data_IF_416099489670
#
_entry.id   IF_416099489670
#
_cell.length_a   1.000
_cell.length_b   1.000
_cell.length_c   1.000
_cell.angle_alpha   90.00
_cell.angle_beta   90.00
_cell.angle_gamma   90.00
#
_symmetry.space_group_name_H-M   'P 1'
#
loop_
_entity.id
_entity.type
_entity.pdbx_description
1 polymer ?
#
# COMPACT_ATOMS: atom_id res chain seq x y z
N UNK A 1 -20.36 -59.17 -0.92
CA UNK A 1 -19.49 -58.96 -1.22
C UNK A 1 -18.92 -58.24 -1.90
N UNK A 2 -17.91 -57.11 -2.14
CA UNK A 2 -17.29 -56.88 -3.47
C UNK A 2 -17.65 -56.00 -4.40
N UNK A 3 -17.28 -54.75 -5.16
CA UNK A 3 -15.72 -54.93 -4.69
C UNK A 3 -16.01 -53.25 -5.29
N UNK A 4 -15.68 -52.12 -4.15
CA UNK A 4 -15.78 -50.51 -4.10
C UNK A 4 -14.49 -50.24 -5.40
N UNK A 5 -14.89 -49.82 -6.74
CA UNK A 5 -14.03 -49.15 -7.88
C UNK A 5 -13.89 -47.63 -7.66
N UNK A 6 -12.26 -47.66 -6.47
CA UNK A 6 -11.79 -46.40 -6.28
C UNK A 6 -11.56 -45.67 -7.94
N UNK A 7 -11.49 -44.52 -7.88
CA UNK A 7 -10.69 -44.00 -8.96
C UNK A 7 -9.75 -43.31 -8.35
N UNK A 8 -8.63 -43.61 -9.34
CA UNK A 8 -7.36 -43.15 -9.18
C UNK A 8 -7.09 -41.76 -9.10
N UNK A 9 -7.11 -40.84 -8.51
CA UNK A 9 -6.90 -39.41 -8.23
C UNK A 9 -5.69 -38.99 -9.02
N UNK A 10 -6.11 -38.36 -10.76
CA UNK A 10 -5.01 -37.87 -11.26
C UNK A 10 -4.22 -36.77 -10.58
N UNK A 11 -2.63 -37.15 -9.76
CA UNK A 11 -2.41 -36.06 -9.60
C UNK A 11 -1.62 -35.31 -10.41
N UNK A 12 -1.69 -34.00 -10.16
CA UNK A 12 -0.97 -32.95 -11.02
C UNK A 12 0.43 -33.24 -11.23
N UNK A 13 0.94 -33.08 -12.00
CA UNK A 13 2.09 -33.42 -12.78
C UNK A 13 3.01 -32.37 -12.08
N UNK A 14 4.45 -33.24 -11.24
CA UNK A 14 5.15 -32.39 -10.46
C UNK A 14 6.09 -30.90 -11.36
N UNK A 15 5.73 -31.26 -12.87
CA UNK A 15 5.96 -29.77 -13.36
C UNK A 15 4.39 -29.15 -13.28
N UNK A 16 4.00 -29.76 -13.30
CA UNK A 16 2.78 -28.47 -13.22
C UNK A 16 2.72 -27.58 -11.61
N UNK A 17 3.02 -28.40 -10.88
CA UNK A 17 3.47 -27.78 -9.16
C UNK A 17 4.41 -26.42 -9.69
N UNK A 18 5.84 -26.95 -10.07
CA UNK A 18 7.08 -26.71 -10.21
C UNK A 18 6.65 -25.27 -11.26
N UNK A 19 5.98 -25.29 -12.71
CA UNK A 19 5.67 -24.31 -12.97
C UNK A 19 4.41 -22.63 -12.60
N UNK A 20 3.51 -23.58 -11.65
CA UNK A 20 2.51 -23.31 -10.52
C UNK A 20 3.50 -22.01 -9.13
N UNK A 21 4.59 -22.40 -9.13
CA UNK A 21 5.18 -22.26 -8.12
C UNK A 21 6.23 -21.15 -8.39
N UNK A 22 6.72 -21.42 -9.74
CA UNK A 22 7.47 -20.22 -10.47
C UNK A 22 6.43 -19.43 -10.73
N UNK A 23 5.85 -19.26 -10.99
CA UNK A 23 4.80 -18.13 -11.72
C UNK A 23 3.88 -17.14 -10.19
N UNK A 24 3.82 -18.24 -9.34
CA UNK A 24 3.35 -17.03 -8.00
C UNK A 24 4.55 -16.84 -7.14
N UNK A 25 6.03 -17.09 -7.58
CA UNK A 25 6.93 -16.55 -7.01
C UNK A 25 7.52 -15.19 -7.62
N UNK A 26 7.29 -15.01 -9.13
CA UNK A 26 7.36 -14.14 -10.26
C UNK A 26 6.42 -12.67 -9.93
N UNK A 27 5.49 -13.22 -9.73
CA UNK A 27 4.26 -12.20 -9.24
C UNK A 27 4.04 -11.07 -8.59
N UNK A 28 4.57 -11.58 -7.65
CA UNK A 28 4.83 -10.23 -6.39
C UNK A 28 6.15 -9.09 -7.00
N UNK A 29 6.66 -9.98 -7.17
CA UNK A 29 8.33 -8.88 -7.94
C UNK A 29 7.59 -8.01 -9.29
N UNK A 30 7.03 -8.24 -9.97
CA UNK A 30 6.14 -7.39 -11.23
C UNK A 30 5.11 -6.85 -10.83
N UNK A 31 4.45 -7.10 -9.85
CA UNK A 31 3.23 -6.26 -9.75
C UNK A 31 3.77 -5.84 -8.58
N UNK A 32 4.03 -3.97 -8.72
CA UNK A 32 4.29 -2.89 -7.32
C UNK A 32 2.49 -3.18 -7.04
N UNK A 33 2.40 -3.23 -5.70
CA UNK A 33 1.31 -3.45 -4.93
C UNK A 33 0.47 -2.39 -5.23
N UNK A 34 -0.65 -2.11 -4.76
CA UNK A 34 -1.23 -0.75 -4.83
C UNK A 34 -0.69 -0.33 -3.62
N UNK A 35 -0.08 0.54 -3.81
CA UNK A 35 0.70 1.69 -2.67
C UNK A 35 -0.33 2.94 -2.28
N UNK A 36 -0.83 2.68 -0.91
CA UNK A 36 -1.71 3.60 -0.41
C UNK A 36 -1.31 4.94 -0.17
N UNK A 37 -0.57 5.79 -1.06
CA UNK A 37 -0.48 6.77 -0.65
C UNK A 37 -1.33 8.00 -0.99
N UNK A 38 -1.62 9.14 -0.22
CA UNK A 38 -2.82 10.17 -0.01
C UNK A 38 -2.23 10.39 -1.52
N UNK A 39 -3.92 11.09 -2.13
CA UNK A 39 -3.58 11.69 -3.12
C UNK A 39 -3.39 13.22 -3.00
N UNK A 40 -2.26 13.85 -3.87
CA UNK A 40 -1.88 15.26 -3.48
C UNK A 40 -3.10 15.92 -3.53
N UNK A 41 -2.89 16.95 -2.63
CA UNK A 41 -4.23 17.79 -2.13
C UNK A 41 -3.39 19.18 -1.93
N UNK A 42 -4.10 20.43 -1.91
CA UNK A 42 -3.98 22.06 -1.56
C UNK A 42 -3.78 21.93 -0.67
N UNK A 43 -3.26 22.62 0.34
CA UNK A 43 -3.63 23.13 1.67
C UNK A 43 -4.22 24.39 1.66
N UNK A 44 -5.74 23.96 2.28
CA UNK A 44 -6.89 25.29 2.25
C UNK A 44 -6.64 26.42 3.41
N UNK A 45 -6.32 25.64 4.44
CA UNK A 45 -6.40 26.33 5.77
C UNK A 45 -5.64 25.93 6.61
N UNK A 46 -4.86 26.45 7.98
CA UNK A 46 -3.96 25.78 8.52
C UNK A 46 -3.95 26.91 10.38
N UNK A 47 -4.64 25.65 10.46
CA UNK A 47 -5.28 26.23 12.19
C UNK A 47 -4.39 25.72 13.05
N UNK A 48 -3.94 26.54 13.91
CA UNK A 48 -2.98 26.86 15.61
C UNK A 48 -4.34 26.44 16.79
N UNK A 49 -4.20 25.70 17.23
CA UNK A 49 -4.77 25.25 18.36
C UNK A 49 -4.18 25.25 19.77
N UNK A 50 -4.33 25.42 20.99
CA UNK A 50 -4.16 24.79 21.96
C UNK A 50 -2.54 26.14 22.15
N UNK A 51 -2.17 27.00 21.31
CA UNK A 51 -1.34 28.17 21.72
C UNK A 51 -1.80 29.01 22.77
N UNK A 52 -0.48 28.63 23.98
CA UNK A 52 -0.74 29.31 25.02
C UNK A 52 0.08 30.62 25.60
N UNK A 53 1.38 30.21 25.04
CA UNK A 53 2.58 31.70 25.52
C UNK A 53 3.40 31.88 24.41
N UNK A 54 3.07 31.42 22.62
CA UNK A 54 3.74 32.08 21.75
C UNK A 54 2.75 32.05 21.01
N UNK A 55 3.14 33.21 19.82
CA UNK A 55 2.24 33.88 18.50
C UNK A 55 1.63 33.10 17.86
N UNK A 56 0.64 32.95 17.53
CA UNK A 56 0.69 31.76 16.16
C UNK A 56 1.60 32.00 14.95
N UNK A 57 1.82 33.10 14.89
CA UNK A 57 2.70 33.64 13.70
C UNK A 57 4.06 32.96 13.39
N UNK A 58 4.49 32.81 14.84
CA UNK A 58 6.16 32.48 14.87
C UNK A 58 5.97 30.91 14.46
N UNK A 59 4.85 30.24 15.11
CA UNK A 59 4.53 28.58 14.69
C UNK A 59 4.49 28.46 12.89
N UNK A 60 3.95 29.05 12.33
CA UNK A 60 4.16 29.24 10.59
C UNK A 60 5.38 29.51 10.56
N UNK A 61 6.66 30.04 11.12
CA UNK A 61 7.88 30.07 10.63
C UNK A 61 8.64 29.22 10.88
N UNK A 62 8.39 28.08 11.41
CA UNK A 62 8.76 26.98 11.33
C UNK A 62 8.33 26.03 10.78
N UNK A 63 7.09 25.85 9.87
CA UNK A 63 6.44 24.99 9.32
C UNK A 63 7.09 24.89 8.00
N UNK A 64 7.27 23.78 7.61
CA UNK A 64 7.71 23.75 5.86
C UNK A 64 6.91 23.77 5.08
N UNK A 65 5.61 24.01 5.14
CA UNK A 65 4.29 24.14 4.83
C UNK A 65 3.60 25.41 4.68
N UNK A 66 2.75 25.99 3.57
CA UNK A 66 2.01 26.85 3.50
C UNK A 66 0.62 26.91 3.14
N UNK A 67 -0.32 27.81 3.65
CA UNK A 67 -1.20 27.84 3.07
C UNK A 67 -1.51 27.79 1.62
N UNK A 68 -2.18 27.35 0.65
CA UNK A 68 -1.77 27.71 -1.13
C UNK A 68 -1.06 26.21 -1.53
N UNK A 69 0.30 25.91 -0.80
CA UNK A 69 0.84 25.11 -0.92
C UNK A 69 0.56 23.27 -1.63
N UNK A 70 0.63 22.81 -2.31
CA UNK A 70 0.54 21.25 -2.97
C UNK A 70 0.99 20.09 -1.97
N UNK A 71 0.51 19.45 -1.07
CA UNK A 71 1.09 18.86 -0.09
C UNK A 71 1.49 17.12 -1.21
N UNK A 72 2.58 16.29 -1.37
CA UNK A 72 2.58 15.37 -2.22
C UNK A 72 3.91 14.47 -0.80
N UNK A 73 3.78 13.45 -1.31
CA UNK A 73 4.26 12.05 -0.14
C UNK A 73 6.04 12.79 -0.19
N UNK A 74 6.15 13.64 -0.72
CA UNK A 74 7.77 13.80 -1.04
C UNK A 74 7.88 14.93 -0.27
N UNK A 75 6.91 15.74 0.33
CA UNK A 75 7.06 17.15 1.20
C UNK A 75 6.23 17.10 2.62
#
# INVERSE_FOLDING_TARGET
>A
MAFDRRRPGRKPGSARLALATLLAAIFPATYPGATLAFEPFLIGDIRVEGVQRTEPGTVFSYLPVRVGDRLTDEK
#
